data_IF_637042450786
#
_entry.id   IF_637042450786
#
_cell.length_a   1.000
_cell.length_b   1.000
_cell.length_c   1.000
_cell.angle_alpha   90.00
_cell.angle_beta   90.00
_cell.angle_gamma   90.00
#
_symmetry.space_group_name_H-M   'P 1'
#
loop_
_entity.id
_entity.type
_entity.pdbx_description
1 polymer ?
#
# COMPACT_ATOMS: atom_id res chain seq x y z
N UNK A 1 -33.73 -27.01 40.21
CA UNK A 1 -33.19 -26.09 40.47
C UNK A 1 -32.22 -26.19 41.14
N UNK A 2 -31.16 -25.29 40.30
CA UNK A 2 -29.58 -24.57 40.61
C UNK A 2 -28.51 -25.43 39.94
N UNK A 3 -27.79 -24.05 39.05
CA UNK A 3 -26.77 -24.20 38.48
C UNK A 3 -25.60 -24.13 39.22
N UNK A 4 -24.44 -25.01 38.47
CA UNK A 4 -23.26 -23.88 38.69
C UNK A 4 -21.95 -24.93 38.36
N UNK A 5 -21.12 -24.76 37.15
CA UNK A 5 -20.37 -23.60 37.99
C UNK A 5 -19.11 -24.09 37.06
N UNK A 6 -18.58 -23.37 35.68
CA UNK A 6 -17.03 -24.16 35.57
C UNK A 6 -15.74 -24.39 36.17
N UNK A 7 -15.21 -25.07 35.47
CA UNK A 7 -13.89 -25.22 35.67
C UNK A 7 -12.73 -25.96 34.67
N UNK A 8 -13.05 -25.19 33.67
CA UNK A 8 -11.57 -25.68 32.70
C UNK A 8 -10.83 -25.88 33.39
N UNK A 9 -9.73 -27.14 33.35
CA UNK A 9 -8.48 -26.95 33.93
C UNK A 9 -7.17 -26.36 33.30
N UNK A 10 -6.43 -26.15 34.12
CA UNK A 10 -5.01 -25.12 33.63
C UNK A 10 -4.43 -26.23 32.79
N UNK A 11 -3.22 -25.99 31.84
CA UNK A 11 -2.45 -26.53 31.02
C UNK A 11 -2.62 -26.86 29.81
N UNK A 12 -3.78 -26.17 28.84
CA UNK A 12 -3.59 -25.85 27.80
C UNK A 12 -2.78 -24.74 27.28
N UNK A 13 -1.37 -24.72 27.97
CA UNK A 13 -0.09 -23.93 27.47
C UNK A 13 0.03 -24.54 25.88
N UNK A 14 -0.63 -23.51 25.06
CA UNK A 14 -0.36 -23.40 24.08
C UNK A 14 0.62 -22.58 23.71
N UNK A 15 2.08 -23.19 23.96
CA UNK A 15 3.36 -23.00 23.81
C UNK A 15 3.30 -22.41 22.40
N UNK A 16 3.28 -20.94 22.46
CA UNK A 16 3.38 -20.86 20.34
C UNK A 16 4.78 -20.85 20.23
N UNK A 17 5.43 -22.02 20.17
CA UNK A 17 7.10 -22.37 19.94
C UNK A 17 7.39 -22.15 18.83
N UNK A 18 7.29 -20.95 18.53
CA UNK A 18 8.43 -19.84 17.50
C UNK A 18 8.10 -18.86 17.44
N UNK A 19 9.26 -18.64 17.07
CA UNK A 19 10.10 -16.86 17.22
C UNK A 19 8.87 -16.19 15.89
N UNK A 20 8.08 -15.24 16.00
CA UNK A 20 7.65 -14.86 14.47
C UNK A 20 8.44 -14.88 12.90
N UNK A 21 8.62 -15.89 12.84
CA UNK A 21 9.60 -15.93 11.14
C UNK A 21 9.24 -14.77 10.69
N UNK A 22 10.58 -13.68 10.70
CA UNK A 22 10.36 -12.69 9.84
C UNK A 22 10.09 -12.94 8.73
N UNK A 23 8.62 -12.82 8.20
CA UNK A 23 8.47 -13.49 6.73
C UNK A 23 8.32 -12.43 5.73
N UNK A 24 8.92 -11.10 6.19
CA UNK A 24 9.14 -10.02 5.39
C UNK A 24 10.54 -9.67 4.76
N UNK A 25 11.33 -10.11 5.87
CA UNK A 25 12.80 -10.33 5.22
C UNK A 25 13.52 -11.35 4.72
N UNK A 26 12.88 -12.64 4.49
CA UNK A 26 13.24 -13.86 4.40
C UNK A 26 12.64 -14.35 2.72
N UNK A 27 12.07 -13.23 2.03
CA UNK A 27 11.72 -13.29 0.50
C UNK A 27 12.87 -12.45 -0.48
N UNK A 28 12.80 -13.37 -1.37
CA UNK A 28 14.16 -13.22 -2.57
C UNK A 28 13.65 -11.65 -2.67
N UNK A 29 14.93 -10.76 -2.95
CA UNK A 29 14.61 -9.17 -3.10
C UNK A 29 14.00 -9.02 -4.77
N UNK A 30 14.25 -10.29 -5.59
CA UNK A 30 14.04 -10.68 -7.03
C UNK A 30 12.42 -10.54 -7.37
N UNK A 31 11.74 -11.54 -6.22
CA UNK A 31 10.50 -11.88 -6.35
C UNK A 31 9.40 -10.77 -6.08
N UNK A 32 9.65 -10.08 -4.77
CA UNK A 32 9.40 -9.02 -4.55
C UNK A 32 9.28 -7.72 -5.38
N UNK A 33 10.23 -7.59 -5.80
CA UNK A 33 10.27 -6.74 -7.12
C UNK A 33 9.37 -7.45 -8.58
N UNK A 34 9.39 -8.17 -8.45
CA UNK A 34 8.59 -8.87 -9.89
C UNK A 34 7.16 -8.66 -9.05
N UNK A 35 6.61 -8.85 -7.99
CA UNK A 35 5.42 -8.78 -7.58
C UNK A 35 5.20 -7.54 -7.90
N UNK A 36 5.62 -6.40 -7.32
CA UNK A 36 5.48 -4.80 -7.50
C UNK A 36 6.13 -4.28 -9.14
N UNK A 37 6.64 -4.86 -9.53
CA UNK A 37 6.13 -4.68 -11.34
C UNK A 37 5.13 -5.08 -11.55
N UNK A 38 4.73 -6.05 -11.13
CA UNK A 38 2.94 -6.49 -12.12
C UNK A 38 2.20 -5.82 -11.32
N UNK A 39 2.23 -5.06 -10.36
CA UNK A 39 0.98 -4.25 -9.43
C UNK A 39 1.47 -2.83 -11.05
N UNK A 40 2.16 -2.31 -10.94
CA UNK A 40 2.67 -1.63 -12.52
C UNK A 40 2.43 -1.83 -13.44
N UNK A 41 2.36 -3.11 -13.83
CA UNK A 41 1.58 -3.42 -15.76
C UNK A 41 0.35 -3.59 -15.54
N UNK A 42 -0.11 -4.11 -14.33
CA UNK A 42 -1.66 -3.88 -14.54
C UNK A 42 -2.55 -3.07 -14.12
N UNK A 43 -1.73 -1.92 -14.31
CA UNK A 43 -2.83 -0.42 -13.94
C UNK A 43 -3.17 -0.35 -12.29
N UNK A 44 -2.37 -0.63 -11.41
CA UNK A 44 -3.04 -0.58 -9.76
C UNK A 44 -1.93 0.17 -9.37
N UNK A 45 -0.93 0.86 -9.66
CA UNK A 45 0.17 1.24 -9.29
C UNK A 45 1.01 2.40 -10.38
N UNK A 46 1.25 3.27 -10.20
CA UNK A 46 2.17 3.62 -11.14
C UNK A 46 3.88 3.68 -10.12
N UNK A 47 5.02 3.65 -11.56
CA UNK A 47 6.18 3.17 -10.54
C UNK A 47 7.03 3.91 -9.64
N UNK A 48 6.25 5.32 -9.98
CA UNK A 48 6.20 6.48 -8.48
C UNK A 48 6.11 6.02 -7.43
N UNK A 49 4.63 5.44 -7.16
CA UNK A 49 4.52 5.26 -6.24
C UNK A 49 4.98 3.69 -5.53
N UNK A 50 5.14 3.04 -6.67
CA UNK A 50 6.27 1.90 -6.17
C UNK A 50 7.20 2.16 -5.62
N UNK A 51 8.43 2.68 -6.11
CA UNK A 51 9.72 3.64 -5.69
C UNK A 51 9.58 4.19 -3.88
N UNK A 52 8.50 4.71 -3.80
CA UNK A 52 7.78 5.51 -2.48
C UNK A 52 7.39 4.46 -1.65
N UNK A 53 6.80 2.87 -1.87
CA UNK A 53 6.65 2.09 -1.09
C UNK A 53 7.86 1.17 -1.24
N UNK A 54 8.86 1.37 -1.65
CA UNK A 54 9.66 0.18 -1.60
C UNK A 54 11.37 1.18 -0.56
N UNK A 55 11.03 2.61 -0.83
CA UNK A 55 12.28 3.28 0.13
C UNK A 55 12.18 3.38 1.32
N UNK A 56 13.17 3.45 1.89
CA UNK A 56 13.46 3.61 3.25
C UNK A 56 13.78 5.08 3.45
N UNK A 57 13.22 5.87 4.03
CA UNK A 57 14.04 7.43 4.41
C UNK A 57 15.49 7.13 4.98
N UNK A 58 15.93 8.67 4.64
CA UNK A 58 17.20 8.32 5.83
C UNK A 58 17.43 8.46 7.34
N UNK A 59 16.11 9.45 7.25
CA UNK A 59 15.79 9.74 8.79
C UNK A 59 14.90 8.15 9.27
N UNK A 60 14.45 7.72 8.81
CA UNK A 60 13.90 6.14 9.59
C UNK A 60 15.21 5.62 9.81
N UNK A 61 15.73 5.28 8.69
CA UNK A 61 17.26 4.20 8.61
C UNK A 61 18.09 4.62 9.26
N UNK A 62 18.48 5.87 10.14
CA UNK A 62 19.60 6.48 10.76
C UNK A 62 18.81 6.32 12.39
N UNK A 63 17.61 6.26 12.52
CA UNK A 63 16.38 6.05 13.93
C UNK A 63 17.31 4.76 14.26
N UNK A 64 16.72 4.02 13.47
CA UNK A 64 16.87 2.23 13.33
C UNK A 64 18.11 1.93 13.56
N UNK A 65 18.89 2.20 12.90
CA UNK A 65 20.27 2.06 13.49
C UNK A 65 20.68 2.43 14.53
N UNK A 66 20.18 3.41 15.31
CA UNK A 66 20.98 4.06 16.66
C UNK A 66 19.92 3.65 17.30
N UNK A 67 18.79 2.84 17.08
CA UNK A 67 17.76 2.00 17.84
C UNK A 67 19.11 0.55 17.92
N UNK A 68 19.14 -0.07 17.26
CA UNK A 68 20.06 -1.33 16.73
C UNK A 68 21.35 -0.68 17.58
N UNK A 69 22.06 0.03 18.30
CA UNK A 69 23.47 -0.13 18.70
C UNK A 69 22.81 -0.16 20.32
N UNK A 70 20.96 0.37 20.72
CA UNK A 70 20.84 0.27 22.16
C UNK A 70 20.49 -1.09 22.16
N UNK A 71 19.78 -1.65 21.18
CA UNK A 71 19.51 -3.31 21.43
C UNK A 71 20.05 -3.99 19.93
N UNK A 72 21.31 -4.79 20.40
CA UNK A 72 22.33 -5.35 19.57
C UNK A 72 21.33 -6.87 19.41
N UNK A 73 20.67 -7.61 20.15
CA UNK A 73 19.33 -8.49 19.71
C UNK A 73 18.99 -8.08 18.43
N UNK A 74 18.41 -7.14 18.09
CA UNK A 74 17.30 -6.80 16.91
C UNK A 74 18.57 -5.93 15.93
N UNK A 75 19.54 -5.48 16.05
CA UNK A 75 20.72 -5.21 15.12
C UNK A 75 20.91 -5.75 13.66
N UNK A 76 21.02 -7.09 14.08
CA UNK A 76 21.43 -8.18 12.48
C UNK A 76 20.21 -7.97 11.85
N UNK A 77 18.86 -7.93 12.69
CA UNK A 77 17.54 -7.97 11.56
C UNK A 77 17.44 -6.81 11.01
N UNK A 78 17.55 -5.54 11.57
CA UNK A 78 17.26 -4.38 11.03
C UNK A 78 17.98 -4.17 9.62
N UNK A 79 19.48 -4.56 9.91
CA UNK A 79 20.21 -4.25 9.15
C UNK A 79 20.00 -5.27 7.90
N UNK A 80 19.22 -6.44 8.25
CA UNK A 80 19.03 -7.32 6.95
C UNK A 80 17.41 -6.78 6.30
N UNK A 81 17.14 -6.16 6.82
CA UNK A 81 15.64 -5.54 6.33
C UNK A 81 16.38 -4.25 5.79
N UNK A 82 17.28 -3.21 5.71
CA UNK A 82 17.94 -1.99 5.22
C UNK A 82 17.81 -2.72 4.08
N UNK A 83 19.13 -3.62 4.35
CA UNK A 83 19.72 -4.38 2.98
C UNK A 83 18.83 -4.53 1.83
N UNK A 84 18.10 -5.77 2.54
CA UNK A 84 16.70 -6.27 1.78
C UNK A 84 15.86 -4.97 0.81
N UNK A 85 15.57 -4.28 1.80
CA UNK A 85 14.93 -3.43 0.85
C UNK A 85 15.66 -2.29 -0.37
N UNK A 86 16.71 -2.16 0.60
CA UNK A 86 17.77 -1.82 -0.94
C UNK A 86 17.52 -2.53 -2.12
N UNK A 87 17.86 -3.79 -1.74
CA UNK A 87 17.78 -4.77 -3.05
C UNK A 87 17.03 -4.98 -3.74
N UNK A 88 15.67 -4.46 -3.04
CA UNK A 88 14.26 -4.61 -3.79
C UNK A 88 14.16 -3.61 -5.05
N UNK A 89 14.77 -2.27 -4.42
CA UNK A 89 14.83 -0.89 -4.87
C UNK A 89 15.32 -1.56 -6.36
N UNK A 90 16.74 -1.85 -6.20
CA UNK A 90 17.77 -2.12 -7.40
C UNK A 90 17.25 -3.01 -8.62
N UNK A 91 16.41 -4.31 -7.75
CA UNK A 91 15.99 -5.26 -8.87
C UNK A 91 14.64 -4.80 -9.62
N UNK A 92 14.00 -4.02 -8.99
CA UNK A 92 12.89 -2.81 -9.29
C UNK A 92 13.40 -2.02 -10.34
N UNK A 93 14.24 -1.28 -10.33
CA UNK A 93 14.79 -0.20 -11.35
C UNK A 93 15.56 -1.29 -12.35
N UNK A 94 15.98 -2.27 -11.96
CA UNK A 94 16.45 -3.29 -13.33
C UNK A 94 15.39 -4.27 -14.74
N UNK A 95 14.04 -3.88 -13.66
CA UNK A 95 12.75 -4.50 -14.39
C UNK A 95 12.34 -3.32 -15.37
N UNK A 96 11.94 -1.86 -14.52
CA UNK A 96 11.59 -1.00 -15.20
C UNK A 96 12.71 -0.40 -16.16
N UNK A 97 13.87 -0.35 -16.34
CA UNK A 97 14.81 -0.13 -17.35
C UNK A 97 14.83 -0.94 -18.39
N UNK A 98 15.19 -2.65 -18.16
CA UNK A 98 14.74 -3.59 -19.10
C UNK A 98 13.22 -3.71 -19.70
N UNK A 99 12.45 -3.09 -18.80
CA UNK A 99 10.88 -3.29 -19.41
C UNK A 99 10.27 -2.65 -20.21
N UNK A 100 10.58 -1.26 -20.82
CA UNK A 100 9.63 -0.12 -20.87
C UNK A 100 8.15 -0.98 -21.75
N UNK A 101 7.44 0.02 -21.14
CA UNK A 101 6.47 1.08 -22.08
C UNK A 101 6.93 2.39 -21.07
N UNK A 102 7.33 3.61 -21.80
CA UNK A 102 7.42 4.89 -21.59
C UNK A 102 6.37 5.94 -20.88
N UNK A 103 7.59 6.69 -20.39
CA UNK A 103 6.34 7.77 -20.19
C UNK A 103 4.86 7.83 -19.63
N UNK A 104 4.59 8.03 -18.65
CA UNK A 104 3.16 8.29 -18.18
C UNK A 104 2.96 10.09 -17.97
N UNK A 105 2.89 10.83 -19.28
CA UNK A 105 2.50 12.26 -19.27
C UNK A 105 1.61 12.61 -18.48
N UNK A 106 2.06 13.70 -17.65
CA UNK A 106 0.87 14.22 -16.44
C UNK A 106 -0.39 14.68 -17.37
N UNK A 107 -1.26 13.87 -18.24
CA UNK A 107 -2.29 14.74 -18.83
C UNK A 107 -3.20 13.62 -18.53
N UNK A 108 -2.82 12.16 -18.27
CA UNK A 108 -4.13 11.14 -17.87
C UNK A 108 -4.94 11.42 -16.62
N UNK A 109 -4.75 12.62 -16.47
CA UNK A 109 -5.78 12.85 -14.84
C UNK A 109 -7.14 13.37 -15.34
N UNK A 110 -7.54 13.09 -16.50
CA UNK A 110 -9.13 13.85 -17.10
C UNK A 110 -9.73 12.90 -17.61
N UNK A 111 -10.52 11.94 -17.65
CA UNK A 111 -12.29 12.19 -17.88
C UNK A 111 -13.08 11.26 -17.00
N UNK A 112 -13.69 11.05 -15.99
CA UNK A 112 -14.37 9.97 -15.55
C UNK A 112 -15.98 11.07 -15.54
N UNK A 113 -16.07 11.24 -16.58
CA UNK A 113 -17.69 12.17 -16.96
C UNK A 113 -18.61 10.06 -17.69
N UNK A 114 -18.78 9.84 -16.73
CA UNK A 114 -20.44 9.24 -17.18
C UNK A 114 -21.79 8.52 -16.40
N UNK A 115 -22.42 9.11 -16.20
CA UNK A 115 -23.64 8.77 -15.81
C UNK A 115 -23.89 7.85 -14.49
N UNK A 116 -24.38 8.80 -13.36
CA UNK A 116 -25.89 8.33 -12.62
C UNK A 116 -26.86 9.11 -12.57
N UNK A 117 -27.75 8.97 -13.86
CA UNK A 117 -29.02 9.45 -13.94
C UNK A 117 -29.80 9.40 -12.49
N UNK A 118 -30.04 10.25 -11.83
CA UNK A 118 -31.54 10.09 -11.24
C UNK A 118 -32.35 11.16 -11.50
N UNK A 119 -33.21 10.59 -11.85
CA UNK A 119 -34.60 11.67 -12.13
C UNK A 119 -35.14 12.68 -11.13
N UNK A 120 -35.41 13.66 -11.56
CA UNK A 120 -36.65 14.15 -11.12
C UNK A 120 -36.80 15.26 -12.33
N UNK A 121 -37.86 15.48 -13.23
CA UNK A 121 -39.06 16.60 -13.58
C UNK A 121 -40.48 16.16 -13.65
N UNK A 122 -41.84 16.91 -13.74
CA UNK A 122 -41.52 18.18 -14.25
C UNK A 122 -42.32 19.33 -13.38
N UNK A 123 -41.94 20.30 -13.05
CA UNK A 123 -42.74 21.55 -13.13
C UNK A 123 -42.39 22.39 -13.86
N UNK A 124 -43.52 22.83 -14.83
CA UNK A 124 -43.34 23.96 -16.28
C UNK A 124 -44.22 24.98 -15.28
N UNK A 125 -43.77 25.94 -14.85
CA UNK A 125 -44.97 27.69 -15.10
C UNK A 125 -43.91 28.42 -15.72
N UNK A 126 -44.48 28.59 -17.14
CA UNK A 126 -44.28 29.70 -17.40
C UNK A 126 -44.90 31.16 -17.45
N UNK A 127 -43.86 32.15 -16.96
CA UNK A 127 -44.78 33.86 -16.75
C UNK A 127 -43.27 34.22 -17.72
N UNK A 128 -44.17 34.95 -19.00
CA UNK A 128 -43.10 36.28 -19.73
C UNK A 128 -44.27 37.45 -18.78
N UNK A 129 -43.29 38.55 -18.19
CA UNK A 129 -43.84 39.25 -18.09
C UNK A 129 -42.75 40.68 -19.15
N UNK A 130 -43.07 41.23 -19.03
CA UNK A 130 -42.11 42.22 -20.19
C UNK A 130 -42.84 42.11 -21.52
N UNK A 131 -43.67 42.60 -22.08
CA UNK A 131 -43.68 43.30 -23.06
C UNK A 131 -44.56 44.53 -22.77
N UNK A 132 -44.05 45.68 -23.81
CA UNK A 132 -44.22 47.02 -23.89
C UNK A 132 -45.13 47.57 -24.65
N UNK A 133 -46.03 48.79 -24.61
CA UNK A 133 -46.69 49.89 -25.76
C UNK A 133 -48.40 49.90 -25.44
N UNK A 134 -49.10 49.85 -24.99
CA UNK A 134 -49.21 51.61 -25.49
C UNK A 134 -50.19 52.25 -24.42
#
# INVERSE_FOLDING_TARGET
MKNHGDLLGPEQVITASAPPQMVWATRNPRHEARDLYRMVTCGNASIESIRDLIAVPDHIAATLREYAKRCPEDGKRIEAVLQFRERVADQFERLVEGGQPLAVSPQQRLTLTRQESFADSPEEVLAPEEAFVN
#
